data_IF_806412123293
#
_entry.id   IF_806412123293
#
_cell.length_a   1.000
_cell.length_b   1.000
_cell.length_c   1.000
_cell.angle_alpha   90.00
_cell.angle_beta   90.00
_cell.angle_gamma   90.00
#
_symmetry.space_group_name_H-M   'P 1'
#
loop_
_entity.id
_entity.type
_entity.pdbx_description
1 polymer ?
#
# COMPACT_ATOMS: atom_id res chain seq x y z
N UNK A 1 10.31 14.67 -23.75
CA UNK A 1 11.60 14.64 -24.32
C UNK A 1 11.76 13.06 -24.79
N UNK A 2 11.86 13.10 -25.91
CA UNK A 2 12.32 11.53 -26.57
C UNK A 2 13.44 10.82 -25.54
N UNK A 3 12.97 9.43 -25.13
CA UNK A 3 13.95 8.55 -24.77
C UNK A 3 14.55 8.19 -25.97
N UNK A 4 15.74 8.48 -26.12
CA UNK A 4 16.46 7.50 -27.26
C UNK A 4 16.88 6.71 -26.54
N UNK A 5 16.50 5.65 -26.30
CA UNK A 5 17.23 4.46 -26.28
C UNK A 5 18.04 4.19 -27.10
N UNK A 6 19.13 3.84 -26.26
CA UNK A 6 20.68 3.63 -27.00
C UNK A 6 20.79 2.68 -26.85
N UNK A 7 21.82 1.95 -27.01
CA UNK A 7 22.55 0.42 -26.37
C UNK A 7 23.66 0.35 -25.79
N UNK A 8 23.91 -0.33 -24.82
CA UNK A 8 25.52 0.03 -23.99
C UNK A 8 26.15 -1.81 -24.68
N UNK A 9 27.02 -1.66 -24.99
CA UNK A 9 27.67 -2.98 -25.29
C UNK A 9 29.33 -2.93 -24.25
N UNK A 10 28.92 -3.97 -23.60
CA UNK A 10 30.70 -4.33 -23.07
C UNK A 10 31.32 -5.53 -23.39
N UNK A 11 32.69 -5.13 -23.64
CA UNK A 11 33.35 -6.07 -24.27
C UNK A 11 34.42 -6.29 -23.55
N UNK A 12 35.00 -7.02 -22.53
CA UNK A 12 36.06 -8.00 -22.25
C UNK A 12 37.21 -7.53 -23.22
N UNK A 13 38.15 -6.98 -22.52
CA UNK A 13 39.91 -7.12 -23.65
C UNK A 13 40.49 -7.78 -22.76
N UNK A 14 41.46 -8.83 -23.94
CA UNK A 14 42.32 -9.83 -23.34
C UNK A 14 43.63 -9.66 -23.22
N UNK A 15 44.77 -10.08 -23.27
CA UNK A 15 46.14 -9.86 -22.77
C UNK A 15 46.76 -9.05 -24.34
N UNK A 16 45.72 -10.07 -25.41
CA UNK A 16 46.55 -10.34 -26.67
C UNK A 16 45.94 -8.97 -27.31
N UNK A 17 45.10 -7.93 -26.88
CA UNK A 17 44.37 -6.80 -27.49
C UNK A 17 43.09 -7.39 -27.99
N UNK A 18 42.59 -8.57 -28.27
CA UNK A 18 41.04 -9.32 -28.76
C UNK A 18 39.74 -8.63 -27.65
N UNK A 19 39.07 -8.25 -28.59
CA UNK A 19 37.52 -7.98 -27.54
C UNK A 19 36.53 -9.06 -27.65
N UNK A 20 36.18 -9.47 -26.83
CA UNK A 20 35.09 -10.91 -26.42
C UNK A 20 33.80 -9.30 -26.05
N UNK A 21 32.76 -9.97 -26.04
CA UNK A 21 31.50 -9.72 -26.06
C UNK A 21 30.60 -10.28 -24.52
N UNK A 22 30.62 -9.72 -23.53
CA UNK A 22 30.15 -9.40 -22.35
C UNK A 22 28.34 -9.35 -21.93
N UNK A 23 28.01 -8.27 -22.18
CA UNK A 23 26.94 -7.53 -22.22
C UNK A 23 26.50 -6.82 -23.24
N UNK A 24 24.90 -7.12 -23.24
CA UNK A 24 24.29 -5.82 -24.55
C UNK A 24 23.61 -5.65 -23.94
N UNK A 25 23.26 -4.12 -23.33
CA UNK A 25 21.65 -3.68 -22.56
C UNK A 25 21.61 -2.43 -23.09
N UNK A 26 20.41 -1.89 -22.15
CA UNK A 26 19.88 -0.71 -23.08
C UNK A 26 20.59 0.34 -21.40
N UNK A 27 20.09 1.45 -21.71
CA UNK A 27 20.54 2.51 -20.80
C UNK A 27 20.55 2.15 -19.18
N UNK A 28 18.85 1.72 -19.40
CA UNK A 28 18.10 1.56 -18.14
C UNK A 28 19.00 0.53 -17.30
N UNK A 29 19.40 -0.35 -17.78
CA UNK A 29 20.71 -1.70 -17.08
C UNK A 29 21.15 -1.11 -15.93
N UNK A 30 22.14 0.23 -16.23
CA UNK A 30 22.95 0.82 -15.28
C UNK A 30 22.30 2.61 -14.99
N UNK A 31 21.22 1.93 -14.90
CA UNK A 31 20.37 2.96 -13.63
C UNK A 31 20.24 4.27 -14.53
N UNK A 32 20.06 4.32 -16.13
CA UNK A 32 20.69 5.57 -16.59
C UNK A 32 21.59 6.20 -16.91
N UNK A 33 22.62 5.37 -16.08
CA UNK A 33 24.21 6.36 -16.63
C UNK A 33 25.12 4.90 -16.95
N UNK A 34 25.76 5.45 -18.62
CA UNK A 34 27.03 4.64 -19.05
C UNK A 34 28.06 5.05 -17.99
N UNK A 35 28.99 3.60 -17.42
CA UNK A 35 29.68 3.24 -16.94
C UNK A 35 31.16 4.25 -17.41
N UNK A 36 32.17 4.59 -17.06
CA UNK A 36 32.66 5.49 -17.79
C UNK A 36 34.33 4.89 -17.30
N UNK A 37 35.45 5.60 -18.00
CA UNK A 37 36.79 5.44 -17.56
C UNK A 37 37.06 5.76 -15.82
N UNK A 38 37.34 4.51 -15.18
CA UNK A 38 37.81 4.88 -13.59
C UNK A 38 36.65 4.19 -12.77
N UNK A 39 35.77 3.66 -13.59
CA UNK A 39 34.84 2.84 -12.77
C UNK A 39 35.43 1.77 -12.95
N UNK A 40 34.55 1.30 -11.78
CA UNK A 40 34.54 -0.31 -11.14
C UNK A 40 33.30 -1.27 -12.06
N UNK A 41 33.15 -1.88 -12.86
CA UNK A 41 31.72 -2.67 -13.07
C UNK A 41 31.98 -4.08 -12.18
N UNK A 42 31.05 -4.61 -11.13
CA UNK A 42 30.82 -6.03 -10.91
C UNK A 42 29.76 -6.66 -10.93
N UNK A 43 30.17 -7.63 -11.83
CA UNK A 43 28.73 -8.65 -12.03
C UNK A 43 28.45 -9.86 -11.23
N UNK A 44 27.04 -10.53 -10.78
CA UNK A 44 27.05 -11.21 -9.67
C UNK A 44 27.37 -12.96 -10.72
N UNK A 45 28.33 -13.78 -10.57
CA UNK A 45 28.35 -15.07 -11.12
C UNK A 45 27.59 -16.14 -10.58
N UNK A 46 27.57 -17.54 -10.63
CA UNK A 46 26.78 -18.58 -10.11
C UNK A 46 27.50 -17.99 -8.49
N UNK A 47 28.60 -18.46 -8.11
CA UNK A 47 28.91 -18.02 -6.87
C UNK A 47 30.11 -17.33 -6.70
N UNK A 48 30.87 -16.54 -7.06
CA UNK A 48 31.45 -15.51 -6.60
C UNK A 48 31.00 -13.88 -8.02
N UNK A 49 31.08 -12.81 -7.37
CA UNK A 49 31.26 -11.59 -8.34
C UNK A 49 32.81 -11.51 -9.49
N UNK A 50 32.39 -11.40 -10.65
CA UNK A 50 33.80 -10.95 -11.01
C UNK A 50 33.51 -9.26 -11.23
N UNK A 51 35.08 -8.97 -11.11
CA UNK A 51 35.04 -7.40 -10.78
C UNK A 51 35.37 -6.70 -12.46
N UNK A 52 35.56 -5.98 -13.16
CA UNK A 52 35.85 -5.60 -14.19
C UNK A 52 36.49 -3.78 -14.25
N UNK A 53 37.39 -3.42 -14.54
CA UNK A 53 37.97 -1.97 -14.60
C UNK A 53 37.65 -1.51 -16.06
N UNK A 54 36.64 -0.52 -16.04
CA UNK A 54 36.39 0.07 -17.16
C UNK A 54 37.51 0.92 -17.73
N UNK A 55 38.20 0.59 -18.76
CA UNK A 55 39.61 1.13 -19.93
C UNK A 55 39.17 2.17 -20.37
N UNK A 56 37.71 2.22 -21.28
CA UNK A 56 37.28 2.98 -22.75
C UNK A 56 35.85 3.02 -22.58
N UNK A 57 35.42 4.32 -22.80
CA UNK A 57 34.19 4.12 -23.33
C UNK A 57 34.43 5.04 -25.37
N UNK A 58 33.49 4.71 -26.00
CA UNK A 58 33.60 5.39 -27.49
C UNK A 58 31.96 5.12 -27.30
N UNK A 59 31.50 5.90 -28.33
CA UNK A 59 30.07 6.21 -28.60
C UNK A 59 30.76 5.63 -30.06
N UNK A 60 29.84 4.81 -30.50
CA UNK A 60 30.04 4.55 -32.16
C UNK A 60 28.56 5.17 -32.50
N UNK A 61 28.68 6.16 -33.92
CA UNK A 61 27.48 6.05 -34.45
C UNK A 61 27.46 5.54 -35.42
N UNK A 62 25.88 4.66 -35.85
CA UNK A 62 26.05 4.19 -36.90
C UNK A 62 24.64 4.40 -38.09
N UNK A 63 24.96 4.41 -39.50
CA UNK A 63 24.68 4.31 -40.15
C UNK A 63 22.92 3.71 -40.25
N UNK A 64 22.45 2.88 -39.36
CA UNK A 64 21.66 1.90 -39.63
C UNK A 64 20.72 2.03 -38.38
N UNK A 65 21.17 3.35 -37.72
CA UNK A 65 20.36 4.20 -36.12
C UNK A 65 20.85 2.94 -35.33
N UNK A 66 21.57 1.98 -35.39
CA UNK A 66 21.89 1.18 -34.38
C UNK A 66 23.11 1.67 -33.56
N UNK A 67 23.29 3.12 -33.56
CA UNK A 67 24.47 4.08 -32.50
C UNK A 67 23.97 4.01 -31.16
N UNK A 68 24.99 3.44 -30.38
CA UNK A 68 25.40 3.54 -28.99
C UNK A 68 26.96 3.06 -28.52
N UNK A 69 26.98 2.84 -26.98
CA UNK A 69 27.87 3.11 -26.75
C UNK A 69 28.67 1.70 -26.42
N UNK A 70 30.05 1.64 -26.70
CA UNK A 70 30.52 0.64 -26.18
C UNK A 70 31.57 1.02 -25.34
N UNK A 71 32.07 0.44 -24.50
CA UNK A 71 32.71 0.16 -23.14
C UNK A 71 33.53 -1.34 -23.76
N UNK A 72 34.60 -0.85 -23.23
CA UNK A 72 36.11 -1.93 -22.99
C UNK A 72 36.35 -1.56 -21.61
N UNK A 73 36.29 -3.34 -21.03
CA UNK A 73 36.29 -3.26 -20.00
C UNK A 73 37.63 -4.36 -19.95
N UNK A 74 38.33 -4.36 -18.53
CA UNK A 74 39.59 -5.38 -18.29
C UNK A 74 39.07 -6.30 -16.82
N UNK A 75 39.06 -7.58 -16.97
CA UNK A 75 38.79 -8.09 -15.66
C UNK A 75 39.67 -7.82 -14.78
N UNK A 76 39.51 -7.64 -13.44
CA UNK A 76 40.53 -7.34 -12.60
C UNK A 76 40.13 -8.37 -11.33
N UNK A 77 41.40 -8.49 -10.44
CA UNK A 77 41.17 -9.66 -9.08
C UNK A 77 40.18 -8.98 -8.33
N UNK A 78 39.95 -9.72 -7.64
CA UNK A 78 38.82 -9.44 -6.16
C UNK A 78 40.04 -8.90 -5.58
N UNK A 79 40.15 -7.80 -4.96
CA UNK A 79 40.69 -7.42 -3.86
C UNK A 79 40.11 -7.30 -2.74
N UNK A 80 40.42 -7.70 -0.83
CA UNK A 80 39.90 -7.04 -0.90
C UNK A 80 38.36 -6.13 -0.21
N UNK A 81 39.17 -4.73 -0.43
CA UNK A 81 38.13 -4.07 -1.02
C UNK A 81 36.93 -4.18 -1.76
N UNK A 82 37.26 -4.72 -2.81
CA UNK A 82 36.08 -4.98 -3.75
C UNK A 82 34.71 -6.15 -3.22
N UNK A 83 35.47 -7.04 -2.38
CA UNK A 83 34.34 -7.68 -1.89
C UNK A 83 34.36 -7.27 -0.88
N UNK A 84 34.62 -6.59 0.20
CA UNK A 84 33.50 -5.83 1.00
C UNK A 84 32.81 -4.93 0.98
N UNK A 85 33.20 -4.23 -0.33
CA UNK A 85 31.71 -3.06 -0.92
C UNK A 85 31.14 -3.82 -1.24
N UNK A 86 31.11 -5.37 -1.89
CA UNK A 86 29.75 -6.01 -2.57
C UNK A 86 29.56 -6.37 -1.71
N UNK A 87 30.48 -6.98 -0.73
CA UNK A 87 29.65 -7.80 0.91
C UNK A 87 28.34 -6.71 1.86
N UNK A 88 29.03 -5.52 1.99
CA UNK A 88 28.55 -4.29 2.33
C UNK A 88 27.09 -3.84 1.83
N UNK A 89 27.48 -4.01 0.22
CA UNK A 89 26.12 -3.55 -0.74
C UNK A 89 24.89 -5.05 0.10
N UNK A 90 25.56 -5.89 -0.44
CA UNK A 90 24.84 -7.17 -0.06
C UNK A 90 23.53 -6.92 1.06
N UNK A 91 24.57 -7.10 2.23
CA UNK A 91 23.89 -7.09 3.54
C UNK A 91 22.91 -6.13 4.24
N UNK A 92 22.92 -4.44 3.14
CA UNK A 92 22.32 -3.20 3.22
C UNK A 92 21.02 -4.14 2.34
N UNK A 93 21.11 -3.94 1.07
CA UNK A 93 20.07 -4.33 0.32
C UNK A 93 19.47 -5.71 1.29
N UNK A 94 19.74 -6.65 1.54
CA UNK A 94 18.87 -7.38 2.51
C UNK A 94 18.35 -6.81 3.79
N UNK A 95 18.52 -6.31 4.30
CA UNK A 95 18.25 -5.17 5.66
C UNK A 95 17.39 -4.31 4.99
N UNK A 96 16.94 -3.26 4.45
CA UNK A 96 15.77 -2.81 3.38
C UNK A 96 14.63 -3.48 2.71
N UNK A 97 15.09 -5.12 2.52
CA UNK A 97 14.53 -6.13 2.09
C UNK A 97 13.54 -6.17 3.33
N UNK A 98 13.99 -6.94 4.17
CA UNK A 98 13.49 -7.62 5.94
C UNK A 98 12.88 -6.80 5.99
N UNK A 99 13.03 -5.28 6.31
CA UNK A 99 12.26 -3.95 6.80
C UNK A 99 11.18 -4.06 6.21
N UNK A 100 10.87 -3.90 4.92
CA UNK A 100 9.65 -3.82 3.94
C UNK A 100 9.34 -5.08 3.66
N UNK A 101 9.46 -6.80 3.71
CA UNK A 101 8.50 -6.95 4.13
C UNK A 101 7.60 -7.20 5.44
N UNK A 102 8.53 -7.00 6.44
CA UNK A 102 7.88 -6.46 8.20
C UNK A 102 7.22 -5.32 8.04
N UNK A 103 7.38 -4.11 7.38
CA UNK A 103 5.89 -3.34 7.11
C UNK A 103 4.70 -4.09 6.58
N UNK A 104 5.36 -4.57 4.93
CA UNK A 104 4.10 -5.41 4.50
C UNK A 104 3.28 -6.31 4.72
N UNK A 105 3.85 -6.79 6.12
CA UNK A 105 3.19 -7.70 7.03
C UNK A 105 2.18 -7.44 7.92
N UNK A 106 2.80 -6.38 8.49
CA UNK A 106 2.21 -5.37 8.75
C UNK A 106 0.95 -4.64 8.69
N UNK A 107 1.04 -3.97 7.93
CA UNK A 107 0.63 -3.29 7.02
C UNK A 107 -0.94 -4.43 6.55
N UNK A 108 -0.37 -5.59 6.31
CA UNK A 108 -1.35 -6.63 5.69
C UNK A 108 -2.55 -7.05 7.03
N UNK A 109 -1.58 -7.26 8.11
CA UNK A 109 -2.35 -7.28 9.36
C UNK A 109 -3.29 -6.06 9.61
N UNK A 110 -2.81 -4.71 9.45
CA UNK A 110 -3.64 -3.96 10.23
C UNK A 110 -4.84 -3.96 8.89
N UNK A 111 -4.43 -3.93 7.97
CA UNK A 111 -5.69 -3.84 6.63
C UNK A 111 -6.73 -4.93 7.01
N UNK A 112 -6.20 -5.98 7.34
CA UNK A 112 -6.92 -7.45 7.60
C UNK A 112 -8.21 -6.92 9.11
N UNK A 113 -7.64 -6.53 9.96
CA UNK A 113 -8.44 -5.67 11.34
C UNK A 113 -8.95 -4.57 10.67
N UNK A 114 -8.63 -4.02 10.13
CA UNK A 114 -9.69 -2.83 9.82
C UNK A 114 -11.02 -3.48 9.28
N UNK A 115 -10.67 -4.55 8.18
CA UNK A 115 -11.82 -4.80 7.61
C UNK A 115 -12.41 -6.15 8.72
N UNK A 116 -12.18 -6.69 9.42
CA UNK A 116 -13.02 -7.47 10.58
C UNK A 116 -13.72 -6.45 11.59
N UNK A 117 -12.75 -5.40 11.86
CA UNK A 117 -14.20 -4.51 12.70
C UNK A 117 -14.73 -3.75 11.50
N UNK A 118 -14.37 -3.60 10.55
CA UNK A 118 -15.37 -3.53 9.73
C UNK A 118 -16.69 -4.00 9.60
N UNK A 119 -16.66 -5.33 9.25
CA UNK A 119 -17.66 -6.42 9.10
C UNK A 119 -18.27 -6.49 10.57
N UNK A 120 -17.67 -6.14 11.57
CA UNK A 120 -18.27 -5.99 12.52
C UNK A 120 -19.54 -5.39 13.27
N UNK A 121 -18.96 -4.14 12.99
CA UNK A 121 -19.56 -2.90 12.85
C UNK A 121 -20.54 -2.39 11.89
N UNK A 122 -20.86 -3.63 10.76
CA UNK A 122 -21.60 -2.85 9.79
C UNK A 122 -23.12 -2.94 10.60
N UNK A 123 -23.76 -1.94 10.36
CA UNK A 123 -24.85 -1.27 10.36
C UNK A 123 -25.83 -2.14 9.69
N UNK A 124 -26.62 -3.19 10.55
CA UNK A 124 -27.41 -4.22 10.05
C UNK A 124 -29.02 -3.75 9.50
N UNK A 125 -29.14 -2.76 9.86
CA UNK A 125 -30.54 -2.19 10.05
C UNK A 125 -30.36 -0.66 8.51
N UNK A 126 -31.22 -0.68 7.57
CA UNK A 126 -30.75 0.46 6.50
C UNK A 126 -31.57 0.98 6.91
N UNK A 127 -31.21 1.87 8.30
CA UNK A 127 -32.05 3.27 9.23
C UNK A 127 -31.76 4.65 7.96
N UNK A 128 -32.55 5.47 7.73
CA UNK A 128 -32.27 6.29 6.93
C UNK A 128 -31.58 7.84 8.34
N UNK A 129 -31.13 8.70 7.59
CA UNK A 129 -30.23 9.78 8.44
C UNK A 129 -31.23 10.03 10.36
N UNK A 130 -32.67 10.17 9.50
CA UNK A 130 -33.89 10.95 10.40
C UNK A 130 -34.00 9.63 11.67
N UNK A 131 -34.70 7.93 11.03
CA UNK A 131 -34.41 7.12 12.25
C UNK A 131 -33.13 7.32 12.83
N UNK A 132 -31.89 7.15 12.62
CA UNK A 132 -30.75 7.42 13.49
C UNK A 132 -31.24 8.67 14.31
N UNK A 133 -31.62 9.57 14.08
CA UNK A 133 -31.22 11.02 15.04
C UNK A 133 -32.39 10.19 15.98
N UNK A 134 -33.98 9.85 15.21
CA UNK A 134 -34.98 9.65 16.78
C UNK A 134 -34.56 9.04 17.39
N UNK A 135 -34.07 7.40 16.77
CA UNK A 135 -33.29 6.16 18.25
C UNK A 135 -32.45 7.04 18.83
N UNK A 136 -31.13 7.64 18.59
CA UNK A 136 -30.50 8.25 19.34
C UNK A 136 -31.01 9.42 20.48
N UNK A 137 -31.72 9.94 20.06
CA UNK A 137 -32.61 11.01 20.91
C UNK A 137 -32.88 10.10 21.95
N UNK A 138 -33.61 8.87 21.76
CA UNK A 138 -34.62 7.80 22.48
C UNK A 138 -33.56 7.33 23.38
N UNK A 139 -32.60 7.17 22.85
CA UNK A 139 -31.07 6.54 23.85
C UNK A 139 -31.05 7.69 25.16
N UNK A 140 -30.34 8.96 24.49
CA UNK A 140 -30.32 9.90 24.90
C UNK A 140 -31.26 10.27 26.31
N UNK A 141 -32.56 10.29 26.09
CA UNK A 141 -33.91 10.78 26.76
C UNK A 141 -34.80 9.63 26.64
N UNK A 142 -34.71 8.29 27.74
CA UNK A 142 -35.14 7.67 28.05
C UNK A 142 -36.83 7.81 28.68
N UNK A 143 -36.93 8.82 29.50
CA UNK A 143 -37.80 9.58 29.71
C UNK A 143 -38.43 9.95 28.42
N UNK A 144 -38.45 10.60 27.65
CA UNK A 144 -39.25 11.53 26.29
C UNK A 144 -39.52 10.17 25.25
N UNK A 145 -40.30 9.26 25.24
CA UNK A 145 -41.20 7.66 24.77
C UNK A 145 -42.24 7.74 24.53
N UNK A 146 -42.65 9.50 23.80
CA UNK A 146 -43.57 9.37 23.16
C UNK A 146 -43.56 9.70 22.14
N UNK A 147 -44.58 10.11 20.71
CA UNK A 147 -44.23 10.05 19.38
C UNK A 147 -44.06 11.33 19.27
N UNK A 148 -44.41 12.68 19.48
CA UNK A 148 -45.01 13.82 20.00
C UNK A 148 -43.45 14.58 20.76
N UNK A 149 -43.05 13.66 21.32
CA UNK A 149 -41.87 14.33 22.45
C UNK A 149 -40.65 14.20 21.46
N UNK A 150 -40.54 13.11 20.98
CA UNK A 150 -39.21 12.73 20.05
C UNK A 150 -39.21 13.19 18.68
N UNK A 151 -38.06 14.00 18.56
CA UNK A 151 -37.73 14.98 17.48
C UNK A 151 -37.24 14.31 16.15
N UNK A 152 -38.42 14.87 15.17
CA UNK A 152 -38.50 14.27 14.28
C UNK A 152 -39.39 12.48 13.94
N UNK A 153 -39.80 12.12 14.79
CA UNK A 153 -40.12 10.74 14.77
C UNK A 153 -41.32 10.65 14.49
N UNK A 154 -41.60 11.10 13.68
CA UNK A 154 -43.18 11.33 13.37
C UNK A 154 -43.45 9.73 13.23
N UNK A 155 -45.12 9.21 13.31
CA UNK A 155 -45.57 7.58 12.96
C UNK A 155 -44.55 6.58 12.66
N UNK A 156 -44.61 7.25 11.13
CA UNK A 156 -43.34 6.31 9.95
C UNK A 156 -42.24 6.14 10.56
N UNK A 157 -41.49 6.75 11.18
CA UNK A 157 -40.16 7.08 11.58
C UNK A 157 -40.32 5.62 12.77
N UNK A 158 -41.02 5.55 13.98
CA UNK A 158 -41.58 4.97 15.03
C UNK A 158 -42.03 3.42 14.51
N UNK A 159 -42.68 3.81 13.27
CA UNK A 159 -43.17 2.06 12.66
C UNK A 159 -41.99 1.33 12.14
N UNK A 160 -41.23 2.24 11.16
CA UNK A 160 -39.67 1.72 10.49
C UNK A 160 -38.89 1.02 11.40
N UNK A 161 -38.84 1.69 12.78
CA UNK A 161 -37.63 1.52 13.94
C UNK A 161 -38.50 0.54 15.20
N UNK A 162 -39.64 0.38 15.26
CA UNK A 162 -40.71 -0.89 15.45
C UNK A 162 -40.31 -1.99 14.60
N UNK A 163 -40.29 -2.28 13.20
CA UNK A 163 -40.48 -2.97 12.93
C UNK A 163 -39.34 -3.88 12.24
N UNK A 164 -38.34 -2.88 12.69
CA UNK A 164 -36.67 -3.31 12.57
C UNK A 164 -36.29 -4.13 14.15
N UNK A 165 -37.24 -4.21 15.31
CA UNK A 165 -36.88 -4.32 16.43
C UNK A 165 -35.66 -3.79 17.96
N UNK A 166 -36.09 -2.64 16.98
CA UNK A 166 -34.61 -1.29 17.57
C UNK A 166 -35.85 -0.89 18.99
N UNK A 167 -37.24 -0.59 18.82
CA UNK A 167 -37.75 -0.28 19.63
C UNK A 167 -39.10 -1.24 20.32
N UNK A 168 -39.20 -1.03 21.34
CA UNK A 168 -40.01 -2.39 21.52
C UNK A 168 -41.75 -0.80 22.30
N UNK A 169 -43.39 -1.63 22.63
CA UNK A 169 -44.06 -0.68 23.32
C UNK A 169 -43.78 -0.65 24.76
N UNK A 170 -43.84 -0.20 25.31
CA UNK A 170 -43.83 -0.33 26.82
C UNK A 170 -45.19 0.23 27.36
N UNK A 171 -46.45 0.97 27.43
CA UNK A 171 -47.32 0.88 27.57
C UNK A 171 -48.37 2.41 26.79
N UNK A 172 -49.12 2.65 28.10
CA UNK A 172 -49.69 4.50 27.98
C UNK A 172 -49.34 5.10 28.78
N UNK A 173 -48.97 6.35 28.64
CA UNK A 173 -48.82 7.24 29.65
C UNK A 173 -49.97 8.03 29.79
N UNK A 174 -50.18 9.01 31.37
CA UNK A 174 -51.14 9.11 32.01
C UNK A 174 -52.49 10.00 30.80
N UNK A 175 -51.68 10.17 29.72
CA UNK A 175 -52.61 10.83 28.53
C UNK A 175 -53.24 10.11 27.20
N UNK A 176 -52.88 8.82 27.76
CA UNK A 176 -53.10 7.58 27.02
C UNK A 176 -52.48 7.50 25.68
N UNK A 177 -51.46 7.79 25.36
CA UNK A 177 -50.23 8.06 24.41
C UNK A 177 -49.14 6.68 24.58
N UNK A 178 -49.17 5.97 23.27
CA UNK A 178 -47.87 4.99 23.66
C UNK A 178 -46.93 5.10 23.71
N UNK A 179 -46.30 4.85 24.08
CA UNK A 179 -44.94 5.02 24.91
C UNK A 179 -43.84 3.84 24.14
N UNK A 180 -42.83 4.44 23.83
CA UNK A 180 -41.76 3.53 23.28
C UNK A 180 -40.39 3.01 23.79
N UNK A 181 -39.84 2.37 23.81
CA UNK A 181 -38.56 2.18 24.68
C UNK A 181 -37.62 1.51 23.83
N UNK A 182 -36.37 1.90 23.92
CA UNK A 182 -35.24 1.11 23.16
C UNK A 182 -34.99 -0.11 23.38
N UNK A 183 -34.84 -1.07 22.68
CA UNK A 183 -34.22 -2.44 23.27
C UNK A 183 -32.65 -2.31 22.80
N UNK A 184 -31.99 -3.61 23.38
CA UNK A 184 -30.68 -3.97 23.13
C UNK A 184 -30.13 -3.42 22.08
N UNK A 185 -30.58 -4.10 20.76
CA UNK A 185 -30.49 -4.20 19.39
C UNK A 185 -30.08 -2.46 19.02
N UNK A 186 -31.23 -2.00 19.55
CA UNK A 186 -31.39 -0.26 19.49
C UNK A 186 -30.33 0.35 19.65
N UNK A 187 -29.55 0.32 20.71
CA UNK A 187 -28.37 0.46 21.34
C UNK A 187 -27.44 -0.08 20.51
N UNK A 188 -27.07 -0.96 20.00
CA UNK A 188 -25.88 -2.22 19.17
C UNK A 188 -25.86 -1.19 18.09
N UNK A 189 -26.99 -1.05 17.45
CA UNK A 189 -27.15 -0.41 15.97
C UNK A 189 -26.53 1.02 15.91
N UNK A 190 -26.86 1.99 17.31
CA UNK A 190 -26.46 3.27 17.16
C UNK A 190 -24.86 2.98 17.51
N UNK A 191 -24.33 2.18 18.31
CA UNK A 191 -22.92 1.92 18.70
C UNK A 191 -22.01 1.49 17.03
N UNK A 192 -22.57 0.56 16.44
CA UNK A 192 -21.83 -0.06 15.11
C UNK A 192 -22.10 1.35 14.06
N UNK A 193 -22.98 2.19 14.15
CA UNK A 193 -23.32 3.47 13.56
C UNK A 193 -21.95 4.35 13.71
N UNK A 194 -22.04 4.69 15.06
CA UNK A 194 -20.98 5.70 15.62
C UNK A 194 -19.13 4.95 15.33
N UNK A 195 -19.30 3.99 15.56
CA UNK A 195 -17.56 3.04 15.65
C UNK A 195 -17.57 3.53 14.16
N UNK A 196 -18.23 3.12 12.84
CA UNK A 196 -18.34 3.31 11.63
C UNK A 196 -17.40 5.16 11.16
N UNK A 197 -18.64 5.68 11.45
CA UNK A 197 -18.50 6.99 11.23
C UNK A 197 -17.18 7.05 11.60
N UNK A 198 -16.62 7.01 13.15
CA UNK A 198 -15.19 7.33 13.43
C UNK A 198 -14.02 7.11 12.37
N UNK A 199 -14.40 6.07 11.52
CA UNK A 199 -13.27 5.37 10.64
C UNK A 199 -12.85 5.93 9.50
N UNK A 200 -13.91 7.29 9.17
CA UNK A 200 -14.30 7.73 7.95
C UNK A 200 -13.52 9.02 8.01
N UNK A 201 -12.28 9.36 8.91
CA UNK A 201 -11.78 10.92 9.28
C UNK A 201 -10.09 10.10 9.43
#
# INVERSE_FOLDING_TARGET
MASRNFSVRLFEIDKEGSLEPILAVDEDYFAGTVPNVGDTYSTHGLDDYTFYAVQRRIFVDSHDGAGGWLIIVRKVDATSLLENVVSAWQEDTQFWNEIDQQESMEEGERRKQDREDRDEYAPRHNLHPREVLALRFMIEHPDCNTVDVIPQAGEHTINVLAAAALIRPGGKNHSGQKTWRVTEEGNAEIERRDKLSSWKF
#
